data_IF_105149727648
#
_entry.id   IF_105149727648
#
_cell.length_a   1.000
_cell.length_b   1.000
_cell.length_c   1.000
_cell.angle_alpha   90.00
_cell.angle_beta   90.00
_cell.angle_gamma   90.00
#
_symmetry.space_group_name_H-M   'P 1'
#
loop_
_entity.id
_entity.type
_entity.pdbx_description
1 polymer ?
#
# COMPACT_ATOMS: atom_id res chain seq x y z
N UNK A 1 21.03 -17.81 -9.43
CA UNK A 1 20.55 -16.20 -10.05
C UNK A 1 19.46 -15.68 -9.25
N UNK A 2 19.84 -15.47 -8.37
CA UNK A 2 19.29 -15.07 -6.55
C UNK A 2 18.11 -13.72 -7.23
N UNK A 3 16.77 -14.38 -7.51
CA UNK A 3 15.72 -13.04 -7.64
C UNK A 3 15.90 -12.28 -6.14
N UNK A 4 16.20 -10.98 -6.59
CA UNK A 4 16.13 -10.22 -5.43
C UNK A 4 14.04 -10.34 -4.83
N UNK A 5 13.99 -10.23 -3.34
CA UNK A 5 12.94 -10.88 -3.39
C UNK A 5 12.87 -9.17 -2.98
N UNK A 6 11.67 -8.75 -4.02
CA UNK A 6 10.85 -7.89 -3.36
C UNK A 6 10.26 -7.43 -2.29
N UNK A 7 10.25 -6.51 -1.62
CA UNK A 7 10.19 -6.67 -0.30
C UNK A 7 8.42 -5.93 -0.16
N UNK A 8 8.26 -7.30 0.57
CA UNK A 8 6.60 -7.50 0.86
C UNK A 8 6.22 -7.30 2.21
N UNK A 9 5.39 -6.18 2.72
CA UNK A 9 5.58 -6.19 3.89
C UNK A 9 4.51 -7.15 4.35
N UNK A 10 4.73 -7.33 5.71
CA UNK A 10 3.88 -8.04 6.53
C UNK A 10 3.12 -7.08 6.95
N UNK A 11 1.79 -8.21 7.46
CA UNK A 11 0.57 -6.97 8.19
C UNK A 11 0.55 -6.18 9.01
N UNK A 12 1.38 -6.95 10.00
CA UNK A 12 1.98 -6.06 10.99
C UNK A 12 3.03 -4.59 10.35
N UNK A 13 3.81 -5.21 9.66
CA UNK A 13 4.20 -3.51 9.06
C UNK A 13 3.19 -2.55 8.27
N UNK A 14 2.32 -3.37 7.66
CA UNK A 14 1.44 -2.57 7.19
C UNK A 14 0.85 -1.80 8.09
N UNK A 15 0.03 -2.71 8.90
CA UNK A 15 -0.54 -2.08 9.98
C UNK A 15 -0.11 -0.27 10.91
N UNK A 16 1.08 -0.78 10.51
CA UNK A 16 2.09 0.21 11.76
C UNK A 16 2.20 1.17 10.85
N UNK A 17 2.59 0.97 9.64
CA UNK A 17 2.96 2.26 8.50
C UNK A 17 1.24 3.00 7.65
N UNK A 18 0.52 2.22 8.05
CA UNK A 18 -1.06 3.01 7.93
C UNK A 18 -1.72 3.62 9.11
N UNK A 19 -0.89 3.14 10.45
CA UNK A 19 -1.34 3.24 11.80
C UNK A 19 -3.20 3.18 12.47
N UNK A 20 -3.27 1.79 11.28
CA UNK A 20 -4.99 1.17 11.57
C UNK A 20 -4.03 0.12 12.66
N UNK A 21 -5.40 -0.93 12.63
CA UNK A 21 -5.02 -2.02 13.38
C UNK A 21 -5.26 -3.18 12.40
N UNK A 22 -5.22 -4.64 12.63
CA UNK A 22 -5.12 -5.55 11.53
C UNK A 22 -6.63 -6.07 11.26
N UNK A 23 -7.34 -5.68 12.00
CA UNK A 23 -9.00 -6.12 12.00
C UNK A 23 -9.17 -5.19 10.17
N UNK A 24 -8.93 -3.67 10.68
CA UNK A 24 -9.16 -2.72 9.26
C UNK A 24 -8.47 -3.33 8.18
N UNK A 25 -7.27 -3.95 7.77
CA UNK A 25 -6.52 -4.62 7.02
C UNK A 25 -7.19 -5.58 6.42
N UNK A 26 -8.10 -6.81 7.31
CA UNK A 26 -9.22 -7.32 6.67
C UNK A 26 -10.00 -6.92 6.07
N UNK A 27 -10.48 -6.01 7.28
CA UNK A 27 -12.10 -5.34 6.40
C UNK A 27 -11.06 -4.75 4.62
N UNK A 28 -10.42 -4.05 4.20
CA UNK A 28 -9.93 -3.43 3.43
C UNK A 28 -9.86 -4.84 2.22
N UNK A 29 -9.42 -6.03 2.74
CA UNK A 29 -9.12 -7.13 2.08
C UNK A 29 -10.62 -7.76 1.31
N UNK A 30 -11.29 -7.61 2.64
CA UNK A 30 -12.53 -8.12 2.09
C UNK A 30 -13.99 -7.21 1.05
N UNK A 31 -12.99 -6.01 1.27
CA UNK A 31 -13.69 -4.94 0.53
C UNK A 31 -13.17 -5.06 -1.08
N UNK A 32 -11.84 -6.32 -1.41
CA UNK A 32 -11.67 -6.54 -2.72
C UNK A 32 -10.22 -5.58 -2.23
N UNK A 33 -9.45 -4.46 -1.67
CA UNK A 33 -8.92 -3.41 -2.07
C UNK A 33 -7.21 -4.21 -2.15
N UNK A 34 -7.10 -5.41 -1.49
CA UNK A 34 -5.67 -5.71 -2.18
C UNK A 34 -6.01 -7.29 -1.80
N UNK A 35 -5.30 -8.27 -2.22
CA UNK A 35 -4.88 -9.68 -1.44
C UNK A 35 -4.23 -10.05 -0.38
N UNK A 36 -4.22 -10.29 0.37
CA UNK A 36 -3.43 -11.24 1.78
C UNK A 36 -3.59 -12.81 1.58
N UNK A 37 -1.97 -12.90 0.53
CA UNK A 37 -0.93 -14.23 0.52
C UNK A 37 -0.44 -14.71 1.58
N UNK A 38 0.14 -15.93 1.23
CA UNK A 38 0.49 -16.73 1.92
C UNK A 38 1.51 -17.79 0.95
N UNK A 39 2.86 -18.04 1.43
CA UNK A 39 3.29 -19.30 0.69
C UNK A 39 2.93 -20.94 1.71
N UNK A 40 2.45 -21.50 1.06
CA UNK A 40 1.84 -22.75 0.97
C UNK A 40 2.75 -24.04 0.43
N UNK A 41 3.18 -25.29 1.21
CA UNK A 41 3.65 -26.95 0.72
C UNK A 41 2.27 -27.27 0.09
N UNK A 42 2.57 -28.00 -0.84
CA UNK A 42 1.45 -28.77 -1.59
C UNK A 42 0.48 -29.59 -1.14
N UNK A 43 -0.60 -28.94 -1.30
CA UNK A 43 -1.91 -29.18 -0.69
C UNK A 43 -2.26 -30.07 -2.11
N UNK A 44 -3.65 -30.86 -1.87
CA UNK A 44 -4.65 -30.93 -2.64
C UNK A 44 -6.13 -30.56 -2.80
N UNK A 45 -6.67 -29.66 -3.81
CA UNK A 45 -7.90 -29.24 -4.43
C UNK A 45 -8.58 -29.79 -5.42
N UNK A 46 -9.62 -30.90 -4.96
CA UNK A 46 -9.86 -31.72 -5.93
C UNK A 46 -8.88 -32.72 -6.70
N UNK A 47 -8.48 -32.51 -7.88
CA UNK A 47 -8.16 -33.27 -9.04
C UNK A 47 -6.66 -33.15 -8.99
N UNK A 48 -6.63 -31.60 -8.43
CA UNK A 48 -5.43 -30.38 -8.54
C UNK A 48 -4.43 -30.82 -7.21
N UNK A 49 -3.26 -30.31 -7.74
CA UNK A 49 -2.08 -30.17 -6.49
C UNK A 49 -1.39 -28.64 -6.77
N UNK A 50 -1.52 -27.91 -5.73
CA UNK A 50 -1.56 -26.71 -5.74
C UNK A 50 0.30 -26.03 -4.42
N UNK A 51 0.77 -25.56 -5.18
CA UNK A 51 1.80 -25.27 -3.70
C UNK A 51 2.57 -23.93 -4.45
N UNK A 52 3.30 -23.02 -3.30
CA UNK A 52 3.68 -21.93 -3.65
C UNK A 52 2.59 -20.89 -2.99
N UNK A 53 2.63 -19.43 -4.05
CA UNK A 53 1.69 -18.12 -3.23
C UNK A 53 0.42 -18.72 -3.72
N UNK A 54 -0.21 -18.42 -2.48
CA UNK A 54 -1.62 -18.60 -2.75
C UNK A 54 -2.68 -17.16 -2.05
N UNK A 55 -3.45 -16.45 -2.64
CA UNK A 55 -4.15 -15.57 -1.94
C UNK A 55 -4.76 -16.26 -1.02
N UNK A 56 -5.42 -15.78 0.39
CA UNK A 56 -6.44 -16.25 1.50
C UNK A 56 -7.38 -15.55 1.63
N UNK A 57 -8.44 -16.28 1.73
CA UNK A 57 -10.04 -15.60 1.89
C UNK A 57 -10.11 -15.00 3.04
N UNK A 58 -10.57 -13.83 2.93
CA UNK A 58 -10.62 -12.52 3.35
C UNK A 58 -11.81 -13.09 4.74
N UNK A 59 -12.45 -13.62 4.46
CA UNK A 59 -13.45 -14.34 5.66
C UNK A 59 -13.56 -15.46 6.33
N UNK A 60 -12.24 -16.13 6.01
CA UNK A 60 -11.35 -17.16 6.92
C UNK A 60 -10.28 -16.62 7.66
N UNK A 61 -9.75 -15.09 7.41
CA UNK A 61 -8.92 -14.32 8.05
C UNK A 61 -9.60 -13.62 8.84
N UNK A 62 -11.04 -13.00 9.22
CA UNK A 62 -11.67 -12.58 9.91
C UNK A 62 -11.72 -12.80 11.45
N UNK A 63 -11.52 -14.01 11.49
CA UNK A 63 -11.27 -14.74 13.44
C UNK A 63 -9.96 -14.47 13.85
N UNK A 64 -9.02 -14.06 12.92
CA UNK A 64 -7.35 -14.14 13.28
C UNK A 64 -7.28 -12.10 13.88
N UNK A 65 -8.04 -11.68 13.31
CA UNK A 65 -7.97 -10.14 12.77
C UNK A 65 -8.86 -9.52 13.93
N UNK A 66 -8.81 -9.73 15.63
CA UNK A 66 -9.66 -9.40 16.36
C UNK A 66 -9.00 -7.35 16.23
N UNK A 67 -9.96 -6.56 16.68
CA UNK A 67 -9.91 -4.95 17.19
C UNK A 67 -8.90 -4.83 18.24
N UNK A 68 -9.25 -5.86 18.95
CA UNK A 68 -8.31 -5.77 20.22
C UNK A 68 -7.07 -6.33 20.75
N UNK A 69 -6.75 -6.72 18.92
CA UNK A 69 -5.49 -7.62 19.00
C UNK A 69 -5.19 -8.50 19.57
N UNK A 70 -5.88 -9.38 20.28
CA UNK A 70 -6.36 -10.60 21.09
C UNK A 70 -6.51 -11.80 20.19
N UNK A 71 -6.34 -11.83 18.56
CA UNK A 71 -6.72 -12.59 17.97
C UNK A 71 -5.73 -13.59 18.21
N UNK A 72 -6.32 -14.83 17.83
CA UNK A 72 -5.17 -16.11 17.72
C UNK A 72 -3.91 -15.62 16.71
N UNK A 73 -2.65 -16.62 16.95
CA UNK A 73 -1.52 -15.84 16.03
C UNK A 73 -1.42 -17.23 14.81
N UNK A 74 -2.29 -17.87 14.69
CA UNK A 74 -2.57 -18.97 13.83
C UNK A 74 -4.37 -19.17 13.01
N UNK A 75 -4.60 -19.43 12.12
CA UNK A 75 -5.79 -20.10 11.67
C UNK A 75 -5.91 -20.95 10.40
N UNK A 76 -6.84 -21.86 10.35
CA UNK A 76 -7.12 -22.79 9.55
C UNK A 76 -7.28 -22.35 8.33
N UNK A 77 -6.78 -22.36 6.86
CA UNK A 77 -7.99 -22.23 5.58
C UNK A 77 -7.80 -23.26 5.04
N UNK A 78 -8.95 -22.99 4.54
CA UNK A 78 -9.70 -23.85 3.85
C UNK A 78 -9.65 -23.62 2.49
N UNK A 79 -10.26 -22.36 1.93
CA UNK A 79 -9.87 -21.98 0.66
C UNK A 79 -8.59 -20.64 -0.11
N UNK A 80 -8.33 -21.00 -1.10
CA UNK A 80 -7.31 -20.94 -1.38
C UNK A 80 -7.52 -20.18 -2.69
N UNK A 81 -6.64 -19.12 -3.45
CA UNK A 81 -7.14 -19.02 -4.76
C UNK A 81 -5.69 -18.90 -5.42
N UNK A 82 -5.26 -19.64 -5.95
CA UNK A 82 -3.63 -19.55 -6.88
C UNK A 82 -3.39 -18.70 -7.31
N UNK A 83 -2.41 -17.93 -7.44
CA UNK A 83 -1.65 -17.14 -8.72
C UNK A 83 -2.00 -17.16 -9.69
N UNK A 84 -3.07 -15.87 -10.87
CA UNK A 84 -3.32 -15.94 -11.22
C UNK A 84 -4.80 -16.97 -11.94
N UNK A 85 -5.29 -16.90 -11.52
CA UNK A 85 -6.79 -17.60 -11.13
C UNK A 85 -7.79 -16.51 -10.75
N UNK A 86 -8.95 -16.88 -10.99
CA UNK A 86 -10.35 -16.04 -9.97
C UNK A 86 -10.88 -16.70 -9.31
N UNK A 87 -11.36 -18.05 -9.26
CA UNK A 87 -11.73 -19.13 -8.77
C UNK A 87 -10.97 -19.31 -7.56
N UNK A 88 -12.26 -19.75 -6.27
CA UNK A 88 -11.75 -19.78 -5.41
C UNK A 88 -11.48 -21.90 -5.37
N UNK A 89 -10.38 -22.27 -4.56
CA UNK A 89 -10.64 -23.77 -4.37
C UNK A 89 -10.27 -24.05 -3.00
N UNK A 90 -11.16 -25.13 -2.37
CA UNK A 90 -11.09 -25.85 -1.70
C UNK A 90 -10.34 -26.73 -1.50
N UNK A 91 -9.63 -27.21 -0.28
CA UNK A 91 -8.60 -27.75 -0.17
C UNK A 91 -9.56 -29.06 0.72
N UNK A 92 -8.95 -29.91 -0.18
CA UNK A 92 -9.33 -31.63 0.16
C UNK A 92 -8.37 -32.21 0.80
N UNK A 93 -7.37 -32.18 0.57
CA UNK A 93 -6.02 -33.12 1.39
C UNK A 93 -5.03 -32.11 1.88
N UNK A 94 -4.73 -31.89 3.01
CA UNK A 94 -5.71 -32.09 4.41
C UNK A 94 -6.77 -31.88 4.27
N UNK A 95 -7.67 -32.92 4.41
CA UNK A 95 -8.99 -32.25 4.77
C UNK A 95 -9.68 -31.58 6.03
N UNK A 96 -8.68 -31.17 6.79
CA UNK A 96 -9.14 -29.77 7.58
C UNK A 96 -8.80 -28.50 7.28
N UNK A 97 -8.11 -28.73 5.92
CA UNK A 97 -7.33 -27.28 5.46
C UNK A 97 -5.82 -26.90 6.01
N UNK A 98 -5.22 -26.11 6.01
CA UNK A 98 -3.88 -25.77 6.26
C UNK A 98 -3.55 -24.70 7.30
N UNK A 99 -2.81 -24.94 8.31
CA UNK A 99 -2.85 -23.67 9.40
C UNK A 99 -1.88 -22.93 9.00
N UNK A 100 -1.98 -21.45 8.97
CA UNK A 100 -1.39 -20.37 8.21
C UNK A 100 -1.16 -19.38 9.46
N UNK A 101 -0.24 -19.17 9.70
CA UNK A 101 0.21 -18.16 11.02
C UNK A 101 -0.24 -16.54 10.46
N UNK A 102 -0.26 -15.73 11.17
CA UNK A 102 -0.63 -14.53 11.06
C UNK A 102 0.94 -13.85 10.58
N UNK A 103 1.91 -14.20 11.28
CA UNK A 103 3.32 -13.82 10.96
C UNK A 103 3.81 -14.53 9.00
N UNK A 104 2.72 -15.48 8.45
CA UNK A 104 3.20 -15.09 7.42
C UNK A 104 2.56 -14.60 5.94
N UNK A 105 1.86 -14.00 6.66
CA UNK A 105 0.45 -13.36 5.80
C UNK A 105 1.40 -12.21 5.11
N UNK A 106 1.63 -12.07 3.86
CA UNK A 106 2.10 -10.44 3.42
C UNK A 106 1.04 -9.85 2.04
N UNK A 107 1.51 -8.75 1.99
CA UNK A 107 0.56 -8.28 1.12
C UNK A 107 1.47 -8.00 -0.21
N UNK A 108 1.23 -7.91 -1.52
CA UNK A 108 2.26 -7.23 -2.18
C UNK A 108 2.34 -5.61 -1.86
N UNK A 109 3.82 -5.49 -2.53
CA UNK A 109 4.21 -4.25 -2.88
C UNK A 109 3.73 -3.45 -3.07
N UNK A 110 3.13 -3.58 -4.63
CA UNK A 110 2.42 -2.96 -5.85
C UNK A 110 1.29 -2.73 -5.08
N UNK A 111 0.05 -3.70 -4.56
CA UNK A 111 -0.99 -3.21 -4.12
C UNK A 111 -1.20 -2.55 -2.57
N UNK A 112 0.00 -2.63 -2.00
CA UNK A 112 0.64 -1.69 -0.70
C UNK A 112 0.89 -0.67 -1.21
N UNK A 113 1.16 0.23 -2.16
CA UNK A 113 1.44 0.81 -3.09
C UNK A 113 -0.01 1.93 -3.61
N UNK A 114 -0.59 0.81 -4.24
CA UNK A 114 -1.51 0.93 -4.94
C UNK A 114 -2.75 2.00 -3.80
N UNK A 115 -2.56 1.16 -3.11
CA UNK A 115 -3.61 0.81 -1.76
C UNK A 115 -3.29 2.80 -1.26
N UNK A 116 -2.42 2.85 -0.70
CA UNK A 116 -1.62 4.06 -0.31
C UNK A 116 -1.81 5.13 -1.15
N UNK A 117 -1.69 4.85 -2.38
CA UNK A 117 -2.06 6.15 -3.55
C UNK A 117 -3.16 6.87 -3.68
N UNK A 118 -4.33 5.49 -3.53
CA UNK A 118 -5.98 5.71 -3.98
C UNK A 118 -6.29 6.30 -2.36
N UNK A 119 -5.78 5.93 -1.25
CA UNK A 119 -6.11 6.80 -0.20
C UNK A 119 -5.45 7.98 0.46
N UNK A 120 -4.87 8.66 -0.06
CA UNK A 120 -3.86 9.97 -0.20
C UNK A 120 -3.07 9.85 1.39
N UNK A 121 -2.60 8.05 1.27
CA UNK A 121 -1.75 8.24 2.27
C UNK A 121 -0.31 8.66 2.89
N UNK A 122 0.03 9.44 3.33
CA UNK A 122 1.50 9.53 3.59
C UNK A 122 2.51 8.75 3.77
N UNK A 123 2.85 7.79 2.77
CA UNK A 123 4.13 7.06 2.72
C UNK A 123 5.02 7.62 3.83
N UNK A 124 5.29 7.14 4.82
CA UNK A 124 5.76 7.60 6.07
C UNK A 124 6.97 6.18 5.44
N UNK A 125 8.20 6.91 4.81
CA UNK A 125 9.26 6.45 4.66
C UNK A 125 10.04 5.55 5.75
N UNK A 126 10.12 4.56 5.87
CA UNK A 126 10.97 3.01 7.09
C UNK A 126 12.29 3.69 6.33
N UNK A 127 13.02 4.76 7.38
CA UNK A 127 14.31 4.64 7.02
C UNK A 127 15.04 3.72 7.17
N UNK A 128 15.39 2.86 6.15
CA UNK A 128 15.88 1.67 6.05
C UNK A 128 17.17 2.25 4.81
N UNK A 129 18.43 1.82 4.99
CA UNK A 129 19.47 2.31 4.05
C UNK A 129 19.25 1.61 2.58
N UNK A 130 18.31 2.47 1.59
CA UNK A 130 18.45 1.99 0.35
C UNK A 130 17.11 2.33 -0.03
N UNK A 131 16.42 2.95 0.25
CA UNK A 131 15.06 3.45 -0.02
C UNK A 131 14.41 4.75 -0.64
N UNK A 132 15.54 5.15 -1.94
CA UNK A 132 15.04 6.51 -1.92
C UNK A 132 13.83 6.93 -2.24
N UNK A 133 13.16 7.56 -1.43
CA UNK A 133 12.00 8.35 -1.81
C UNK A 133 12.22 8.94 -3.25
N UNK A 134 11.19 8.35 -4.68
CA UNK A 134 11.93 8.80 -5.68
C UNK A 134 11.44 9.89 -5.94
N UNK A 135 11.68 11.18 -5.09
CA UNK A 135 11.41 12.78 -5.13
C UNK A 135 11.04 13.21 -3.61
N UNK A 136 11.86 14.29 -3.56
CA UNK A 136 12.05 14.93 -2.36
C UNK A 136 10.54 16.10 -2.32
N UNK A 137 9.33 15.32 -1.63
CA UNK A 137 8.25 15.78 -1.61
C UNK A 137 8.49 16.94 -0.50
N UNK A 138 9.14 16.92 0.74
CA UNK A 138 9.41 17.45 1.93
C UNK A 138 10.08 18.68 1.17
N UNK A 139 10.67 19.49 0.65
CA UNK A 139 11.95 20.02 0.07
C UNK A 139 10.76 20.69 -1.00
N UNK A 140 10.21 20.15 -1.88
CA UNK A 140 8.97 21.14 -2.71
C UNK A 140 7.36 21.55 -1.57
N UNK A 141 7.27 20.71 -0.39
CA UNK A 141 6.49 21.93 0.47
C UNK A 141 6.83 22.82 1.18
N UNK A 142 8.46 22.97 1.13
CA UNK A 142 9.57 23.69 1.86
C UNK A 142 9.21 25.16 0.96
N UNK A 143 9.79 24.86 -0.25
CA UNK A 143 9.41 25.69 -1.43
C UNK A 143 8.16 26.36 -1.81
N UNK A 144 6.97 25.55 -1.81
CA UNK A 144 5.89 25.79 -2.14
C UNK A 144 5.45 26.73 -0.60
N UNK A 145 5.84 26.85 -0.03
CA UNK A 145 5.36 27.51 1.67
C UNK A 145 6.23 28.96 1.15
N UNK A 146 7.53 28.56 1.08
CA UNK A 146 8.52 30.23 1.00
C UNK A 146 7.76 31.13 -0.15
N UNK A 147 7.42 30.08 -1.49
CA UNK A 147 6.81 30.76 -2.76
C UNK A 147 5.73 31.64 -2.31
N UNK A 148 4.45 31.11 -1.26
CA UNK A 148 3.61 31.41 -1.25
C UNK A 148 3.48 32.43 -0.47
N UNK A 149 4.50 33.29 0.41
CA UNK A 149 4.97 33.95 1.26
C UNK A 149 5.63 34.65 0.47
N UNK A 150 6.15 34.53 -0.22
CA UNK A 150 6.78 35.94 -0.69
C UNK A 150 6.42 36.62 -1.63
N UNK A 151 5.58 35.61 -3.17
CA UNK A 151 4.49 35.93 -3.87
C UNK A 151 3.10 36.21 -4.19
N UNK A 152 3.00 35.43 -2.89
CA UNK A 152 1.09 35.29 -2.55
C UNK A 152 0.42 33.90 -3.65
N UNK A 153 -0.64 33.58 -3.27
CA UNK A 153 -1.20 32.72 -4.53
C UNK A 153 -1.19 33.26 -5.81
N UNK A 154 -0.66 32.41 -6.76
CA UNK A 154 -0.73 32.95 -8.12
C UNK A 154 -2.16 32.54 -8.70
N UNK A 155 -3.06 33.17 -10.07
CA UNK A 155 -4.02 33.18 -10.08
C UNK A 155 -4.92 31.62 -10.38
N UNK A 156 -4.07 31.03 -11.24
CA UNK A 156 -4.46 29.59 -10.87
C UNK A 156 -3.36 28.07 -10.31
N UNK A 157 -4.11 27.60 -9.81
CA UNK A 157 -3.79 25.89 -9.92
C UNK A 157 -2.38 25.92 -10.58
N UNK A 158 -3.08 25.75 -11.50
CA UNK A 158 -2.26 25.23 -12.68
C UNK A 158 -1.02 25.74 -12.61
N UNK A 159 -0.94 26.96 -12.53
CA UNK A 159 0.35 27.49 -12.66
C UNK A 159 1.53 26.77 -11.26
N UNK A 160 0.73 27.36 -10.11
CA UNK A 160 1.22 27.05 -9.06
C UNK A 160 2.18 25.46 -9.43
N UNK A 161 1.55 24.26 -10.03
CA UNK A 161 1.85 22.93 -10.01
C UNK A 161 3.09 23.01 -11.26
N UNK A 162 2.80 24.03 -12.33
CA UNK A 162 4.45 24.19 -13.25
C UNK A 162 5.04 24.69 -12.56
N UNK A 163 5.32 25.18 -11.92
CA UNK A 163 6.22 25.93 -10.99
C UNK A 163 6.84 25.19 -9.47
N UNK A 164 6.46 24.15 -9.11
CA UNK A 164 6.75 23.05 -9.02
C UNK A 164 7.20 21.86 -9.48
N UNK A 165 7.23 21.69 -10.98
CA UNK A 165 7.56 21.50 -11.76
C UNK A 165 8.88 21.56 -12.24
N UNK A 166 9.02 22.93 -12.29
CA UNK A 166 10.17 23.60 -12.59
C UNK A 166 11.88 22.84 -11.12
N UNK A 167 10.60 23.49 -10.42
CA UNK A 167 11.44 23.04 -9.27
C UNK A 167 11.96 21.82 -8.68
N UNK A 168 11.72 20.60 -9.13
CA UNK A 168 11.59 19.41 -8.90
C UNK A 168 12.71 19.12 -10.45
N UNK A 169 12.65 19.58 -11.85
CA UNK A 169 13.60 19.55 -13.01
C UNK A 169 15.08 20.30 -12.34
N UNK A 170 14.90 21.55 -11.72
CA UNK A 170 16.27 22.34 -11.73
C UNK A 170 16.94 21.53 -10.24
N UNK A 171 16.36 20.72 -9.60
CA UNK A 171 16.88 20.12 -8.09
C UNK A 171 17.40 18.53 -9.01
N UNK A 172 17.16 17.90 -9.91
CA UNK A 172 17.39 16.87 -10.40
C UNK A 172 17.87 16.37 -11.93
N UNK A 173 18.67 17.69 -12.04
CA UNK A 173 19.13 17.81 -13.78
C UNK A 173 18.28 16.75 -14.32
N UNK A 174 16.61 16.82 -14.50
CA UNK A 174 15.71 16.91 -15.30
C UNK A 174 15.31 15.16 -14.77
N UNK A 175 15.97 14.61 -14.11
CA UNK A 175 16.12 12.67 -14.62
C UNK A 175 15.06 12.40 -13.49
N UNK A 176 14.87 13.23 -12.24
CA UNK A 176 13.80 12.19 -11.45
C UNK A 176 12.68 13.63 -11.52
N UNK A 177 11.42 13.67 -12.09
CA UNK A 177 10.78 14.58 -12.05
C UNK A 177 9.07 13.88 -11.85
N UNK A 178 8.55 13.93 -10.95
CA UNK A 178 7.46 13.60 -10.69
C UNK A 178 6.26 14.04 -11.25
N UNK A 179 5.39 13.13 -12.24
CA UNK A 179 4.06 13.49 -12.91
C UNK A 179 3.48 15.13 -12.36
N UNK A 180 2.50 15.88 -13.52
CA UNK A 180 1.45 17.04 -13.01
C UNK A 180 0.49 16.31 -11.74
N UNK A 181 0.03 15.42 -12.09
CA UNK A 181 -1.22 14.89 -11.26
C UNK A 181 -0.55 14.22 -10.41
N UNK A 182 0.50 13.99 -9.64
CA UNK A 182 0.94 13.06 -8.70
C UNK A 182 1.09 15.19 -7.77
N UNK A 183 2.18 16.19 -8.63
CA UNK A 183 1.87 17.09 -7.54
C UNK A 183 0.96 18.14 -7.61
N UNK A 184 -0.36 18.03 -8.30
CA UNK A 184 -1.61 18.53 -8.40
C UNK A 184 -2.39 18.13 -7.52
N UNK A 185 -1.93 16.55 -7.07
CA UNK A 185 -2.79 16.12 -5.77
C UNK A 185 -2.91 16.52 -4.04
N UNK A 186 -1.00 16.86 -4.20
CA UNK A 186 -0.56 17.04 -3.09
C UNK A 186 -1.04 18.93 -2.48
N UNK A 187 -1.07 19.18 -4.19
CA UNK A 187 -1.27 21.04 -3.94
C UNK A 187 -3.00 21.20 -3.31
N UNK A 188 -3.32 21.02 -3.87
CA UNK A 188 -4.99 20.83 -4.11
C UNK A 188 -5.61 20.80 -2.72
N UNK A 189 -5.19 20.39 -1.60
CA UNK A 189 -5.75 20.67 -0.46
C UNK A 189 -5.33 21.57 -0.06
N UNK A 190 -3.83 21.93 -0.28
CA UNK A 190 -3.20 23.63 0.22
C UNK A 190 -3.96 24.69 -0.61
N UNK A 191 -3.96 24.91 -1.70
CA UNK A 191 -4.37 25.87 -2.83
C UNK A 191 -5.91 25.68 -2.03
N UNK A 192 -6.70 24.91 -2.02
CA UNK A 192 -8.58 25.13 -1.27
C UNK A 192 -8.69 25.61 -0.07
N UNK A 193 -7.83 25.47 0.95
CA UNK A 193 -7.45 25.50 2.35
C UNK A 193 -7.01 27.56 2.27
N UNK A 194 -6.18 27.95 1.65
CA UNK A 194 -5.94 28.84 1.19
C UNK A 194 -7.01 29.92 0.72
N UNK A 195 -7.60 29.59 -0.53
CA UNK A 195 -8.57 30.20 -0.99
C UNK A 195 -9.44 30.36 -0.43
N UNK A 196 -9.84 29.62 0.81
CA UNK A 196 -11.01 29.93 1.72
C UNK A 196 -10.79 30.72 2.68
N UNK A 197 -9.40 31.21 2.97
CA UNK A 197 -8.67 32.35 3.75
C UNK A 197 -9.23 33.38 3.07
N UNK A 198 -9.33 33.98 2.07
CA UNK A 198 -9.63 34.98 1.32
C UNK A 198 -10.96 35.53 1.49
N UNK A 199 -12.09 34.68 1.91
CA UNK A 199 -13.63 34.81 2.06
C UNK A 199 -14.07 35.53 3.26
#
# INVERSE_FOLDING_TARGET
MFQRWHCRPALHEASARWGCNIADIAGWADAGRFRILTGITAVRCGDEVIAGKVTLSPMELMPLFRRCGTGPSEGIMRRIQPAGRQDWLLITDPVCGITVAVADMVIMAEEVHAFEDENDMIRRVAAGPGVSTSYDWEGMNIALIVRIFDHGLPDTQADLVAEMQEWFADRSDGKKMPDSRSIRRRITPIWRALRRGDA
#
